data_IF_720007340308
#
_entry.id   IF_720007340308
#
_cell.length_a   1.000
_cell.length_b   1.000
_cell.length_c   1.000
_cell.angle_alpha   90.00
_cell.angle_beta   90.00
_cell.angle_gamma   90.00
#
_symmetry.space_group_name_H-M   'P 1'
#
loop_
_entity.id
_entity.type
_entity.pdbx_description
1 polymer ?
#
# COMPACT_ATOMS: atom_id res chain seq x y z
N UNK A 1 3.45 -4.17 -8.13
CA UNK A 1 3.70 -3.91 -6.38
C UNK A 1 3.33 -2.73 -5.78
N UNK A 2 2.40 -2.33 -4.95
CA UNK A 2 2.54 -1.75 -3.86
C UNK A 2 3.33 -1.75 -2.64
N UNK A 3 4.05 -0.23 -2.50
CA UNK A 3 4.97 0.01 -1.69
C UNK A 3 4.35 1.27 -0.57
N UNK A 4 4.27 1.20 0.35
CA UNK A 4 3.52 2.13 1.28
C UNK A 4 4.80 2.54 2.16
N UNK A 5 5.24 3.81 2.24
CA UNK A 5 5.65 4.27 3.08
C UNK A 5 6.06 5.72 3.78
N UNK A 6 5.70 6.60 4.48
CA UNK A 6 5.41 8.20 4.94
C UNK A 6 6.29 8.69 4.86
N UNK A 7 7.79 8.58 5.86
CA UNK A 7 8.70 9.27 5.80
C UNK A 7 9.32 8.75 4.25
N UNK A 8 9.14 7.41 3.88
CA UNK A 8 9.97 7.23 2.39
C UNK A 8 11.63 7.44 2.60
N UNK A 9 12.30 7.14 3.90
CA UNK A 9 13.78 7.39 3.81
C UNK A 9 14.22 6.21 4.83
N UNK A 10 13.85 5.11 4.80
CA UNK A 10 13.79 3.91 5.45
C UNK A 10 14.58 2.59 4.43
N UNK A 11 15.44 2.08 4.75
CA UNK A 11 16.10 0.91 3.43
C UNK A 11 15.60 0.37 3.10
N UNK A 12 14.85 -0.95 4.21
CA UNK A 12 13.53 -2.11 3.76
C UNK A 12 12.17 -1.26 2.65
N UNK A 13 11.89 -0.51 2.89
CA UNK A 13 10.71 -0.23 1.71
C UNK A 13 11.76 0.16 0.25
N UNK A 14 12.69 1.05 0.45
CA UNK A 14 13.27 1.09 -0.69
C UNK A 14 13.96 -0.34 -1.68
N UNK A 15 14.73 -1.00 -0.66
CA UNK A 15 15.25 -2.36 -1.38
C UNK A 15 13.74 -2.97 -1.80
N UNK A 16 12.80 -3.16 -1.21
CA UNK A 16 11.60 -4.09 -1.58
C UNK A 16 11.56 -3.46 -3.19
N UNK A 17 11.17 -1.98 -3.56
CA UNK A 17 10.61 -1.39 -4.59
C UNK A 17 11.92 -1.61 -5.45
N UNK A 18 12.81 -1.18 -5.36
CA UNK A 18 14.33 -1.64 -6.16
C UNK A 18 14.08 -2.84 -6.63
N UNK A 19 13.96 -3.86 -5.88
CA UNK A 19 14.06 -5.53 -6.39
C UNK A 19 13.00 -5.94 -7.20
N UNK A 20 11.79 -5.39 -6.74
CA UNK A 20 10.48 -4.98 -7.12
C UNK A 20 10.85 -5.13 -8.86
N UNK A 21 11.35 -3.65 -9.26
CA UNK A 21 11.14 -3.08 -10.27
C UNK A 21 12.18 -4.01 -11.30
N UNK A 22 13.38 -4.53 -10.70
CA UNK A 22 14.38 -6.03 -11.47
C UNK A 22 13.82 -6.92 -11.59
N UNK A 23 12.64 -7.17 -11.09
CA UNK A 23 11.71 -8.42 -11.32
C UNK A 23 10.91 -8.27 -12.89
N UNK A 24 10.77 -6.94 -12.76
CA UNK A 24 9.95 -6.23 -13.90
C UNK A 24 8.76 -6.17 -13.37
N UNK A 25 8.50 -5.95 -12.08
CA UNK A 25 6.97 -5.63 -11.62
C UNK A 25 7.07 -4.04 -11.74
N UNK A 26 5.78 -3.51 -12.02
CA UNK A 26 5.17 -2.31 -11.88
C UNK A 26 5.39 -1.82 -10.19
N UNK A 27 5.95 -0.61 -10.14
CA UNK A 27 5.84 -0.35 -8.91
C UNK A 27 5.23 0.69 -8.42
N UNK A 28 3.72 0.96 -7.72
CA UNK A 28 3.57 2.30 -7.30
C UNK A 28 3.47 2.67 -5.80
N UNK A 29 4.35 3.62 -5.38
CA UNK A 29 4.94 4.38 -4.32
C UNK A 29 3.84 5.08 -3.80
N UNK A 30 3.58 4.49 -2.59
CA UNK A 30 2.74 5.83 -1.68
C UNK A 30 3.44 6.52 -0.14
N UNK A 31 3.98 8.12 -0.38
CA UNK A 31 4.88 8.34 0.60
C UNK A 31 4.34 9.54 0.66
N UNK A 32 4.68 10.34 1.60
CA UNK A 32 5.09 11.59 2.05
C UNK A 32 5.77 12.26 1.34
N UNK A 33 5.24 13.27 0.05
CA UNK A 33 6.68 13.70 -0.42
C UNK A 33 7.47 14.79 0.29
N UNK A 34 6.44 15.93 1.36
CA UNK A 34 7.26 17.03 1.87
C UNK A 34 7.80 16.16 2.92
N UNK A 35 7.45 15.32 3.53
CA UNK A 35 7.90 14.45 5.01
C UNK A 35 9.22 14.06 4.71
N UNK A 36 9.23 13.28 3.11
CA UNK A 36 10.17 12.26 2.66
C UNK A 36 11.88 13.35 2.28
N UNK A 37 11.30 14.61 1.81
CA UNK A 37 11.84 15.61 1.22
C UNK A 37 12.92 16.08 2.29
N UNK A 38 12.34 16.40 3.70
CA UNK A 38 12.74 17.27 4.81
C UNK A 38 13.14 16.48 5.79
N UNK A 39 13.71 15.30 5.17
CA UNK A 39 14.92 14.28 5.92
C UNK A 39 15.41 13.74 4.85
N UNK A 40 16.87 13.14 5.49
CA UNK A 40 18.20 12.61 5.19
C UNK A 40 17.49 11.27 4.86
N UNK A 41 17.69 10.83 3.59
CA UNK A 41 17.65 9.17 3.50
C UNK A 41 18.48 8.43 4.33
N UNK A 42 18.14 7.29 5.03
CA UNK A 42 18.58 6.29 5.50
C UNK A 42 19.10 4.88 4.72
N UNK A 43 19.29 5.35 3.52
CA UNK A 43 19.31 3.45 2.22
C UNK A 43 20.64 4.34 2.17
N UNK A 44 21.94 3.15 1.87
CA UNK A 44 22.78 3.71 1.84
C UNK A 44 23.45 4.08 0.18
N UNK A 45 22.35 4.06 -0.49
CA UNK A 45 22.54 4.94 -1.53
C UNK A 45 22.49 5.94 -2.03
N UNK A 46 21.71 6.74 -0.99
CA UNK A 46 20.99 8.46 -0.65
C UNK A 46 19.72 8.10 -1.33
N UNK A 47 19.16 7.30 -1.80
CA UNK A 47 17.39 6.93 -2.30
C UNK A 47 16.42 7.58 -1.69
N UNK A 48 15.62 7.48 -1.65
CA UNK A 48 13.90 7.84 -1.05
C UNK A 48 13.20 6.51 -1.75
N UNK A 49 12.21 6.54 -1.20
CA UNK A 49 11.42 5.46 -1.91
C UNK A 49 10.56 5.93 -2.94
N UNK A 50 10.44 7.57 -3.19
CA UNK A 50 9.73 7.96 -3.97
C UNK A 50 10.82 8.13 -5.45
N UNK A 51 11.97 7.69 -5.02
CA UNK A 51 12.78 7.42 -6.30
C UNK A 51 13.12 5.91 -7.27
N UNK A 52 12.43 4.74 -6.76
CA UNK A 52 11.98 3.83 -6.37
C UNK A 52 10.74 3.39 -7.27
N UNK A 53 9.49 4.40 -7.66
CA UNK A 53 8.34 4.09 -8.01
C UNK A 53 8.35 4.37 -9.75
N UNK A 54 7.57 3.66 -10.22
CA UNK A 54 7.07 3.59 -11.59
C UNK A 54 5.97 4.98 -11.30
N UNK A 55 5.18 4.97 -10.48
CA UNK A 55 4.10 5.85 -9.85
C UNK A 55 4.28 6.42 -8.38
N UNK A 56 4.15 7.38 -8.56
CA UNK A 56 4.38 7.79 -6.85
C UNK A 56 3.09 9.07 -6.46
N UNK A 57 2.75 8.48 -5.18
CA UNK A 57 1.61 9.15 -5.01
C UNK A 57 1.77 9.36 -3.18
N UNK A 58 1.56 10.84 -3.26
CA UNK A 58 1.77 11.87 -2.40
C UNK A 58 0.27 11.54 -1.12
N UNK A 59 0.89 11.06 -0.07
CA UNK A 59 -0.70 10.76 1.17
C UNK A 59 -0.49 11.91 1.85
N UNK A 60 -0.06 12.93 1.51
CA UNK A 60 0.10 14.32 2.47
C UNK A 60 0.54 14.75 3.76
N UNK A 61 0.85 13.13 4.20
CA UNK A 61 1.24 13.32 6.27
C UNK A 61 2.42 14.46 5.98
N UNK A 62 2.32 15.20 7.14
CA UNK A 62 3.32 16.24 7.38
C UNK A 62 4.42 15.54 8.10
N UNK A 63 5.25 16.08 7.88
CA UNK A 63 6.88 15.29 9.08
C UNK A 63 6.48 15.32 10.30
N UNK A 64 6.50 14.01 10.53
CA UNK A 64 6.51 13.49 11.58
C UNK A 64 5.11 12.49 11.83
N UNK A 65 4.54 12.71 11.15
CA UNK A 65 3.03 12.29 10.84
C UNK A 65 1.96 12.36 11.86
N UNK A 66 2.10 13.45 12.56
CA UNK A 66 1.30 14.05 13.90
C UNK A 66 0.85 15.39 13.89
N UNK A 67 -0.42 15.34 13.87
CA UNK A 67 -1.06 16.84 13.50
C UNK A 67 -1.67 17.24 14.49
N UNK A 68 -1.84 16.81 15.89
CA UNK A 68 -2.44 17.11 16.99
C UNK A 68 -1.37 18.09 17.74
N UNK A 69 -1.50 18.91 18.42
CA UNK A 69 -0.90 19.92 19.81
C UNK A 69 -1.72 19.56 20.69
N UNK A 70 -0.92 19.60 21.90
CA UNK A 70 -1.58 20.49 23.42
C UNK A 70 -0.61 21.53 23.66
N UNK A 71 -1.94 22.62 24.47
CA UNK A 71 -0.92 23.69 24.69
C UNK A 71 -0.07 23.16 26.16
N UNK A 72 -0.31 22.08 26.40
CA UNK A 72 0.25 21.50 27.50
C UNK A 72 1.29 20.56 27.68
N UNK A 73 1.81 19.87 26.45
CA UNK A 73 2.35 18.61 25.58
C UNK A 73 3.10 18.95 25.08
N UNK A 74 4.28 19.21 24.40
CA UNK A 74 5.01 19.60 23.44
C UNK A 74 5.27 18.75 22.18
N UNK A 75 4.95 17.40 22.68
CA UNK A 75 5.06 16.18 21.45
C UNK A 75 3.60 16.13 20.83
N UNK A 76 3.53 16.29 19.16
CA UNK A 76 2.89 16.07 18.43
C UNK A 76 2.32 14.96 18.51
N UNK A 77 0.58 14.50 18.43
CA UNK A 77 0.32 13.26 18.17
C UNK A 77 -1.00 13.12 17.27
N UNK A 78 -2.17 11.93 17.18
CA UNK A 78 -2.61 11.83 16.01
C UNK A 78 -2.16 11.68 14.61
N UNK A 79 -1.27 10.47 14.37
CA UNK A 79 -0.49 10.52 13.28
C UNK A 79 -1.73 9.84 12.00
N UNK A 80 -1.75 10.84 10.92
CA UNK A 80 -3.08 10.45 9.74
C UNK A 80 -2.58 9.08 8.66
N UNK A 81 -1.06 8.99 8.37
CA UNK A 81 -0.85 8.27 7.37
C UNK A 81 -1.56 6.95 7.03
N UNK A 82 -1.77 6.42 8.47
CA UNK A 82 -2.44 5.10 8.19
C UNK A 82 -4.00 5.03 7.49
N UNK A 83 -4.28 6.07 7.78
CA UNK A 83 -5.80 6.61 7.81
C UNK A 83 -5.96 7.02 6.12
N UNK A 84 -5.14 7.98 5.40
CA UNK A 84 -4.58 8.30 4.71
C UNK A 84 -4.29 7.07 3.75
N UNK A 85 -3.13 6.66 3.77
CA UNK A 85 -2.79 5.42 3.04
C UNK A 85 -3.62 4.63 2.82
N UNK A 86 -4.80 3.83 3.83
CA UNK A 86 -5.86 2.93 3.66
C UNK A 86 -7.17 3.49 2.51
N UNK A 87 -7.29 5.31 2.65
CA UNK A 87 -8.34 5.28 2.06
C UNK A 87 -7.95 5.23 0.52
N UNK A 88 -6.55 5.69 0.29
CA UNK A 88 -5.68 5.55 -1.03
C UNK A 88 -6.02 4.32 -1.35
N UNK A 89 -5.01 3.34 -0.89
CA UNK A 89 -5.86 1.92 -1.35
C UNK A 89 -7.01 1.15 -2.00
N UNK A 90 -7.98 1.68 -1.04
CA UNK A 90 -9.53 0.79 -0.99
C UNK A 90 -9.71 2.04 -2.31
N UNK A 91 -9.73 3.18 -2.78
CA UNK A 91 -9.61 3.96 -3.58
C UNK A 91 -9.28 3.47 -5.18
N UNK A 92 -7.84 2.79 -5.11
CA UNK A 92 -7.10 2.41 -6.43
C UNK A 92 -7.74 1.30 -6.42
N UNK A 93 -8.19 0.34 -5.10
CA UNK A 93 -8.97 -1.43 -5.02
C UNK A 93 -10.24 -0.83 -6.02
N UNK A 94 -10.97 -0.27 -5.88
CA UNK A 94 -12.52 0.30 -5.92
C UNK A 94 -12.38 0.60 -7.27
N UNK A 95 -11.66 1.93 -7.63
CA UNK A 95 -11.63 1.56 -9.79
C UNK A 95 -11.36 0.85 -10.41
N UNK A 96 -10.29 -0.26 -9.98
CA UNK A 96 -9.60 -1.17 -10.87
C UNK A 96 -10.84 -2.19 -10.42
N UNK A 97 -11.26 -2.46 -9.68
CA UNK A 97 -12.91 -3.49 -9.87
C UNK A 97 -13.97 -3.23 -10.84
N UNK A 98 -14.04 -1.62 -10.98
CA UNK A 98 -15.06 -0.99 -11.24
C UNK A 98 -14.73 -1.51 -13.20
N UNK A 99 -13.44 -0.33 -13.52
CA UNK A 99 -12.65 -1.09 -14.84
C UNK A 99 -13.00 -2.48 -15.30
N UNK A 100 -12.40 -3.38 -14.02
CA UNK A 100 -12.27 -4.91 -14.56
C UNK A 100 -14.25 -5.42 -14.74
N UNK A 101 -14.97 -4.78 -14.03
CA UNK A 101 -16.17 -4.59 -14.44
C UNK A 101 -16.75 -4.40 -16.27
N UNK A 102 -16.43 -2.85 -15.60
CA UNK A 102 -16.31 -2.66 -17.41
C UNK A 102 -15.96 -3.36 -18.95
N UNK A 103 -15.27 -3.94 -17.90
CA UNK A 103 -14.62 -4.77 -19.22
C UNK A 103 -14.66 -6.32 -19.13
N UNK A 104 -15.80 -6.55 -18.81
CA UNK A 104 -16.64 -7.76 -18.91
C UNK A 104 -15.86 -8.94 -18.05
N UNK A 105 -14.77 -7.96 -17.44
CA UNK A 105 -14.04 -9.53 -16.22
C UNK A 105 -14.43 -9.54 -14.74
N UNK A 106 -14.63 -10.37 -14.61
CA UNK A 106 -15.23 -10.84 -12.98
C UNK A 106 -13.82 -10.90 -12.08
N UNK A 107 -13.92 -9.29 -11.66
CA UNK A 107 -13.01 -9.26 -10.20
C UNK A 107 -13.05 -10.22 -9.35
N UNK A 108 -11.80 -10.65 -8.61
CA UNK A 108 -11.64 -11.82 -7.82
C UNK A 108 -11.50 -11.39 -6.39
N UNK A 109 -12.98 -10.37 -6.32
CA UNK A 109 -13.33 -10.43 -4.64
C UNK A 109 -13.80 -11.59 -3.74
N UNK A 110 -13.19 -11.05 -2.45
CA UNK A 110 -13.89 -12.09 -1.45
C UNK A 110 -14.79 -11.60 -0.63
N UNK A 111 -15.99 -12.27 -0.23
CA UNK A 111 -16.98 -11.82 0.20
C UNK A 111 -16.58 -12.38 2.00
N UNK A 112 -16.80 -10.96 2.82
CA UNK A 112 -17.07 -11.63 4.29
C UNK A 112 -17.81 -12.69 4.94
N UNK A 113 -16.60 -13.45 5.79
CA UNK A 113 -17.25 -14.77 6.21
C UNK A 113 -18.49 -14.83 6.85
N UNK A 114 -18.92 -13.50 7.37
CA UNK A 114 -19.99 -12.60 7.61
C UNK A 114 -21.21 -13.00 7.27
N UNK A 115 -21.12 -13.11 5.81
CA UNK A 115 -22.37 -13.18 4.66
C UNK A 115 -22.45 -14.65 4.54
N UNK A 116 -23.88 -15.17 4.33
CA UNK A 116 -24.23 -16.42 4.06
C UNK A 116 -23.47 -16.67 2.58
N UNK A 117 -23.15 -17.93 2.18
CA UNK A 117 -22.47 -18.41 0.90
C UNK A 117 -21.26 -18.00 0.50
N UNK A 118 -20.59 -17.34 1.06
CA UNK A 118 -19.42 -16.78 1.64
C UNK A 118 -18.40 -17.88 1.67
N UNK A 119 -18.30 -18.98 2.19
CA UNK A 119 -17.50 -19.69 1.90
C UNK A 119 -17.19 -20.35 0.67
N UNK A 120 -18.49 -20.71 -0.02
CA UNK A 120 -18.23 -21.50 -1.21
C UNK A 120 -18.01 -20.16 -2.51
N UNK A 121 -18.32 -19.31 -2.23
CA UNK A 121 -17.75 -18.20 -3.10
C UNK A 121 -15.89 -17.89 -3.00
N UNK A 122 -15.43 -18.02 -1.87
CA UNK A 122 -13.92 -17.59 -1.43
C UNK A 122 -13.79 -18.84 -2.15
N UNK A 123 -14.12 -19.72 -1.56
CA UNK A 123 -13.37 -21.31 -2.06
C UNK A 123 -12.87 -21.27 -3.29
N UNK A 124 -14.10 -21.07 -3.95
CA UNK A 124 -14.08 -20.70 -6.23
C UNK A 124 -12.48 -20.57 -5.84
N UNK A 125 -12.41 -19.00 -5.47
CA UNK A 125 -11.50 -17.98 -5.71
C UNK A 125 -9.92 -18.71 -5.09
N UNK A 126 -9.78 -19.17 -4.13
CA UNK A 126 -8.67 -19.93 -3.23
C UNK A 126 -8.07 -20.76 -4.54
N UNK A 127 -9.53 -22.02 -5.09
CA UNK A 127 -9.16 -22.80 -5.88
C UNK A 127 -8.61 -22.43 -7.71
N UNK A 128 -9.32 -21.02 -7.65
CA UNK A 128 -8.62 -20.70 -8.91
C UNK A 128 -7.27 -20.17 -8.90
N UNK A 129 -7.00 -19.60 -7.82
CA UNK A 129 -5.83 -18.63 -8.21
C UNK A 129 -4.40 -19.46 -7.11
N UNK A 130 -4.78 -20.38 -6.16
CA UNK A 130 -3.91 -20.84 -5.54
C UNK A 130 -2.61 -21.21 -6.04
N UNK A 131 -2.57 -21.38 -7.19
CA UNK A 131 -1.36 -21.93 -7.93
C UNK A 131 -0.48 -20.81 -8.51
N UNK A 132 -1.18 -19.50 -8.82
CA UNK A 132 -0.72 -18.26 -8.75
C UNK A 132 0.09 -17.11 -7.76
N UNK A 133 -1.08 -17.97 -6.48
CA UNK A 133 -0.34 -17.18 -5.28
C UNK A 133 -0.91 -18.44 -4.24
N UNK A 134 0.35 -18.86 -3.93
CA UNK A 134 0.61 -19.74 -2.75
C UNK A 134 0.04 -19.49 -1.46
N UNK A 135 0.12 -18.49 -1.37
CA UNK A 135 -0.27 -17.80 -0.18
C UNK A 135 -1.69 -18.11 0.26
N UNK A 136 -2.34 -18.44 -0.39
CA UNK A 136 -4.26 -18.78 -0.70
C UNK A 136 -4.49 -19.88 -0.06
N UNK A 137 -3.19 -20.83 -0.61
CA UNK A 137 -3.60 -22.82 -0.38
C UNK A 137 -2.64 -22.97 0.61
N UNK A 138 -2.49 -22.15 1.90
CA UNK A 138 -1.81 -22.42 3.12
C UNK A 138 -3.07 -22.56 3.95
N UNK A 139 -3.32 -23.41 4.55
CA UNK A 139 -4.56 -23.38 5.47
C UNK A 139 -3.84 -22.50 7.14
N UNK A 140 -4.17 -21.18 6.91
CA UNK A 140 -3.84 -20.53 8.31
C UNK A 140 -4.48 -20.99 9.67
#
# INVERSE_FOLDING_TARGET
>A
MIVLSTSGRNPVPIDVAEIAREKGAFVIVITSLQYSASQKSRHTSGKRLSDAGDIVIDNGAVKGDAVLKSANFDIAFAPTSTVTGAVILQSIFAEAIEKMVNDNFTPPVFISGNVENADAHNQALVDKYKERIPLLGMNL
#
